data_IF_849568913840
#
_entry.id   IF_849568913840
#
_cell.length_a   1.000
_cell.length_b   1.000
_cell.length_c   1.000
_cell.angle_alpha   90.00
_cell.angle_beta   90.00
_cell.angle_gamma   90.00
#
_symmetry.space_group_name_H-M   'P 1'
#
loop_
_entity.id
_entity.type
_entity.pdbx_description
1 polymer ?
#
# COMPACT_ATOMS: atom_id res chain seq x y z
N UNK A 1 1.36 -12.78 -7.82
CA UNK A 1 0.38 -11.18 -7.99
C UNK A 1 1.21 -10.68 -8.59
N UNK A 2 1.03 -10.25 -9.71
CA UNK A 2 1.13 -8.49 -10.78
C UNK A 2 1.84 -7.84 -9.58
N UNK A 3 3.02 -7.12 -9.61
CA UNK A 3 3.60 -6.12 -8.68
C UNK A 3 3.14 -4.96 -9.84
N UNK A 4 2.91 -3.43 -8.64
CA UNK A 4 2.54 -1.94 -9.63
C UNK A 4 3.41 -2.18 -10.69
N UNK A 5 4.81 -2.34 -10.65
CA UNK A 5 5.82 -1.99 -11.81
C UNK A 5 5.15 -3.30 -13.39
N UNK A 6 4.79 -4.01 -12.73
CA UNK A 6 4.38 -4.91 -13.80
C UNK A 6 3.14 -3.96 -14.37
N UNK A 7 1.97 -4.11 -13.52
CA UNK A 7 0.74 -3.33 -14.19
C UNK A 7 0.81 -1.87 -14.79
N UNK A 8 2.05 -1.41 -14.34
CA UNK A 8 2.39 0.34 -15.11
C UNK A 8 2.74 -0.08 -16.88
N UNK A 9 3.64 -1.47 -16.56
CA UNK A 9 4.49 -0.95 -18.23
C UNK A 9 3.68 -1.93 -18.94
N UNK A 10 2.67 -2.68 -18.50
CA UNK A 10 1.63 -3.15 -19.31
C UNK A 10 0.46 -2.24 -19.66
N UNK A 11 -0.13 -1.41 -18.31
CA UNK A 11 -0.51 -0.59 -19.25
C UNK A 11 -0.36 0.53 -19.93
N UNK A 12 1.21 0.90 -19.37
CA UNK A 12 1.69 1.58 -20.72
C UNK A 12 1.81 1.43 -22.13
N UNK A 13 1.95 -0.27 -22.48
CA UNK A 13 1.77 -0.93 -23.65
C UNK A 13 0.72 -0.68 -24.44
N UNK A 14 -0.52 -1.21 -23.67
CA UNK A 14 -1.92 -1.45 -24.10
C UNK A 14 -2.44 0.33 -24.41
N UNK A 15 -1.97 1.30 -23.35
CA UNK A 15 -2.15 2.83 -24.22
C UNK A 15 -1.59 3.38 -25.51
N UNK A 16 -0.50 2.72 -25.48
CA UNK A 16 0.08 2.85 -27.04
C UNK A 16 -0.86 2.32 -28.19
N UNK A 17 -1.02 1.07 -28.04
CA UNK A 17 -1.67 0.69 -29.04
C UNK A 17 -2.88 0.98 -28.90
N UNK A 18 -3.78 1.13 -27.89
CA UNK A 18 -4.90 2.46 -27.92
C UNK A 18 -5.02 3.76 -28.68
N UNK A 19 -4.06 4.14 -28.46
CA UNK A 19 -3.49 5.30 -29.00
C UNK A 19 -3.50 5.26 -30.68
N UNK A 20 -2.78 4.12 -31.15
CA UNK A 20 -2.63 4.25 -32.75
C UNK A 20 -3.76 3.83 -33.03
N UNK A 21 -4.64 3.59 -32.66
CA UNK A 21 -6.11 2.92 -32.95
C UNK A 21 -7.16 4.14 -33.23
N UNK A 22 -7.02 4.81 -31.50
CA UNK A 22 -7.64 6.50 -31.57
C UNK A 22 -7.55 7.50 -32.67
N UNK A 23 -5.93 7.42 -32.90
CA UNK A 23 -5.66 8.35 -34.22
C UNK A 23 -6.10 8.36 -35.53
N UNK A 24 -7.09 7.40 -36.06
CA UNK A 24 -7.64 7.28 -37.15
C UNK A 24 -9.11 7.71 -36.56
N UNK A 25 -9.57 8.43 -37.54
CA UNK A 25 -10.84 8.84 -37.93
C UNK A 25 -12.03 7.67 -37.72
N UNK A 26 -12.87 7.67 -37.23
CA UNK A 26 -14.11 6.77 -36.96
C UNK A 26 -14.55 6.29 -38.36
N UNK A 27 -14.53 7.27 -39.39
CA UNK A 27 -15.12 6.26 -40.71
C UNK A 27 -14.08 5.74 -41.11
N UNK A 28 -12.63 5.50 -41.20
CA UNK A 28 -11.57 4.71 -41.68
C UNK A 28 -11.57 3.64 -40.89
N UNK A 29 -12.04 3.44 -39.65
CA UNK A 29 -12.24 2.24 -38.89
C UNK A 29 -12.98 0.23 -39.45
N UNK A 30 -12.35 -0.02 -39.43
CA UNK A 30 -12.75 -1.40 -40.17
C UNK A 30 -13.58 -1.94 -38.52
N UNK A 31 -14.22 -2.82 -38.76
CA UNK A 31 -14.79 -2.95 -37.76
C UNK A 31 -14.02 -3.84 -36.60
N UNK A 32 -13.16 -4.84 -37.15
CA UNK A 32 -12.14 -5.56 -36.05
C UNK A 32 -11.66 -4.05 -35.43
N UNK A 33 -10.88 -3.32 -36.02
CA UNK A 33 -10.37 -1.92 -35.14
C UNK A 33 -11.12 -1.68 -34.15
N UNK A 34 -12.32 -1.28 -34.09
CA UNK A 34 -13.62 -0.84 -33.52
C UNK A 34 -13.24 -1.65 -32.08
N UNK A 35 -13.42 -3.15 -32.73
CA UNK A 35 -13.90 -4.12 -31.38
C UNK A 35 -12.49 -4.63 -30.92
N UNK A 36 -11.48 -4.02 -31.37
CA UNK A 36 -10.31 -4.56 -30.78
C UNK A 36 -9.90 -3.34 -29.97
N UNK A 37 -10.62 -1.36 -30.04
CA UNK A 37 -10.42 -0.64 -29.54
C UNK A 37 -11.11 -0.35 -27.97
N UNK A 38 -12.59 -1.58 -28.21
CA UNK A 38 -12.97 -1.49 -27.29
C UNK A 38 -12.78 -2.66 -26.25
N UNK A 39 -11.83 -3.79 -26.60
CA UNK A 39 -11.43 -4.89 -25.79
C UNK A 39 -9.81 -4.10 -25.18
N UNK A 40 -9.03 -3.63 -25.62
CA UNK A 40 -7.89 -2.23 -25.46
C UNK A 40 -8.37 -1.77 -24.17
N UNK A 41 -9.32 -1.41 -24.22
CA UNK A 41 -10.05 -0.01 -23.14
C UNK A 41 -10.12 -1.02 -22.07
N UNK A 42 -11.39 -2.40 -21.91
CA UNK A 42 -11.80 -3.40 -20.96
C UNK A 42 -10.54 -4.01 -20.13
N UNK A 43 -9.45 -3.94 -21.00
CA UNK A 43 -8.07 -4.51 -20.24
C UNK A 43 -7.77 -3.32 -19.47
N UNK A 44 -7.48 -2.38 -20.36
CA UNK A 44 -6.68 -1.28 -19.09
C UNK A 44 -7.31 -0.80 -18.01
N UNK A 45 -8.94 -0.57 -18.23
CA UNK A 45 -9.61 -0.76 -16.82
C UNK A 45 -9.25 -1.90 -15.93
N UNK A 46 -9.28 -3.07 -16.44
CA UNK A 46 -9.01 -4.59 -15.14
C UNK A 46 -7.61 -4.36 -14.95
N UNK A 47 -6.71 -3.61 -15.53
CA UNK A 47 -5.44 -3.03 -15.09
C UNK A 47 -5.22 -2.14 -13.96
N UNK A 48 -5.58 -1.09 -13.89
CA UNK A 48 -6.24 0.35 -13.02
C UNK A 48 -6.70 -0.62 -12.00
N UNK A 49 -7.83 -1.07 -12.03
CA UNK A 49 -9.03 -1.75 -10.79
C UNK A 49 -7.98 -2.47 -10.11
N UNK A 50 -6.85 -3.62 -10.78
CA UNK A 50 -5.81 -4.37 -10.14
C UNK A 50 -4.92 -3.30 -9.27
N UNK A 51 -4.34 -2.02 -9.92
CA UNK A 51 -3.43 -1.16 -9.38
C UNK A 51 -3.80 -0.55 -8.17
N UNK A 52 -5.31 0.09 -8.06
CA UNK A 52 -6.34 0.40 -7.36
C UNK A 52 -6.52 -0.58 -6.13
N UNK A 53 -6.65 -1.62 -5.87
CA UNK A 53 -6.34 -2.48 -4.68
C UNK A 53 -5.21 -2.26 -4.06
N UNK A 54 -3.71 -2.80 -4.67
CA UNK A 54 -2.93 -2.53 -4.39
C UNK A 54 -2.43 -1.41 -3.38
N UNK A 55 -2.86 -0.09 -4.09
CA UNK A 55 -2.89 1.08 -3.39
C UNK A 55 -3.44 1.20 -2.21
N UNK A 56 -4.74 0.71 -1.91
CA UNK A 56 -5.94 0.14 -0.94
C UNK A 56 -5.20 -0.43 -0.16
N UNK A 57 -4.18 -1.69 -0.31
CA UNK A 57 -3.77 -2.47 0.36
C UNK A 57 -2.26 -2.02 1.35
N UNK A 58 -1.47 -0.94 0.76
CA UNK A 58 -0.47 -0.30 1.13
C UNK A 58 -1.07 0.80 1.91
N UNK A 59 -2.11 1.55 1.44
CA UNK A 59 -2.92 2.35 2.22
C UNK A 59 -3.56 1.71 4.12
N UNK A 60 -3.77 0.67 4.16
CA UNK A 60 -4.26 0.05 5.06
C UNK A 60 -3.01 -0.19 5.85
N UNK A 61 -1.97 -0.96 5.09
CA UNK A 61 -0.91 -0.99 6.12
C UNK A 61 -0.32 -0.20 6.65
N UNK A 62 0.00 1.39 6.38
CA UNK A 62 -0.10 2.59 6.84
C UNK A 62 -0.92 2.99 7.89
N UNK A 63 -1.85 2.71 8.06
CA UNK A 63 -3.13 3.21 8.87
C UNK A 63 -2.65 2.17 10.35
N UNK A 64 -2.46 1.15 9.96
CA UNK A 64 -2.06 0.09 10.85
C UNK A 64 -0.71 0.24 12.27
N UNK A 65 0.12 0.33 11.17
CA UNK A 65 1.42 0.78 12.14
C UNK A 65 1.29 2.31 12.62
N UNK A 66 0.76 3.25 12.16
CA UNK A 66 0.34 4.19 13.59
C UNK A 66 -0.48 3.79 13.97
N UNK A 67 -1.84 3.00 14.51
CA UNK A 67 -2.31 2.47 15.30
C UNK A 67 -1.01 1.92 16.54
N UNK A 68 -0.19 1.03 15.97
CA UNK A 68 0.52 0.05 16.48
C UNK A 68 1.30 0.91 17.60
N UNK A 69 2.46 1.89 17.04
CA UNK A 69 2.58 3.07 17.12
C UNK A 69 2.18 3.72 18.32
N UNK A 70 0.94 4.26 18.01
CA UNK A 70 -0.15 4.73 19.37
C UNK A 70 -0.30 4.19 20.46
N UNK A 71 -0.53 2.73 20.21
CA UNK A 71 -0.63 2.04 21.38
C UNK A 71 0.38 2.00 22.26
N UNK A 72 1.63 1.74 21.22
CA UNK A 72 3.32 1.84 22.03
C UNK A 72 4.01 2.88 22.91
N UNK A 73 3.52 4.34 22.08
CA UNK A 73 3.60 5.22 22.73
C UNK A 73 3.02 5.47 24.13
N UNK A 74 1.57 5.28 23.94
CA UNK A 74 0.47 5.33 25.04
C UNK A 74 0.88 4.09 26.18
N UNK A 75 1.36 2.94 25.88
CA UNK A 75 2.12 2.24 26.72
C UNK A 75 3.13 2.72 27.78
N UNK A 76 3.98 2.89 26.96
CA UNK A 76 5.52 3.62 27.32
C UNK A 76 5.09 4.97 28.17
N UNK A 77 4.42 5.94 27.88
CA UNK A 77 3.70 6.89 28.67
C UNK A 77 2.97 6.54 29.66
N UNK A 78 2.03 5.56 29.97
CA UNK A 78 1.81 4.85 31.20
C UNK A 78 2.19 4.39 32.07
N UNK A 79 3.53 3.69 31.54
CA UNK A 79 4.18 3.17 32.35
C UNK A 79 5.84 3.91 33.07
N UNK A 80 5.79 5.01 32.24
CA UNK A 80 7.36 5.83 32.58
C UNK A 80 6.68 7.21 33.28
N UNK A 81 5.42 7.30 32.95
CA UNK A 81 4.95 8.46 34.07
C UNK A 81 4.57 8.06 35.82
N UNK A 82 4.37 6.93 35.77
CA UNK A 82 4.25 5.82 36.53
C UNK A 82 5.64 5.72 37.75
N UNK A 83 6.57 5.48 36.76
CA UNK A 83 7.80 5.49 37.29
C UNK A 83 8.81 6.69 37.82
N UNK A 84 8.27 7.74 36.68
CA UNK A 84 8.74 9.41 37.01
C UNK A 84 8.49 9.62 38.30
N UNK A 85 7.35 10.04 38.89
CA UNK A 85 6.32 10.25 39.34
C UNK A 85 6.67 9.30 40.98
N UNK A 86 7.47 8.02 40.99
CA UNK A 86 8.37 7.65 42.13
C UNK A 86 9.94 8.40 42.35
N UNK A 87 10.18 8.86 41.31
CA UNK A 87 11.86 9.37 41.53
C UNK A 87 11.59 10.92 41.58
N UNK A 88 10.53 11.74 41.60
CA UNK A 88 10.23 13.10 41.98
C UNK A 88 10.48 13.32 43.16
N UNK A 89 10.76 12.24 44.06
CA UNK A 89 11.16 12.22 45.85
C UNK A 89 12.04 12.43 45.80
N UNK A 90 13.33 11.97 45.21
CA UNK A 90 14.50 12.24 45.40
C UNK A 90 15.46 13.15 44.49
N UNK A 91 16.46 13.94 45.49
CA UNK A 91 16.85 15.64 43.96
C UNK A 91 17.32 15.35 43.44
N UNK A 92 17.68 16.48 42.36
CA UNK A 92 18.14 16.62 40.87
C UNK A 92 19.88 16.61 41.07
N UNK A 93 20.65 16.10 40.20
CA UNK A 93 21.93 16.61 39.79
C UNK A 93 22.02 16.38 38.59
N UNK A 94 22.60 17.24 37.98
CA UNK A 94 22.77 17.00 36.47
C UNK A 94 24.22 16.32 35.88
N UNK A 95 23.81 15.68 35.30
CA UNK A 95 25.27 15.34 34.06
C UNK A 95 24.82 15.10 32.62
N UNK A 96 25.63 15.76 31.73
CA UNK A 96 25.96 15.80 30.55
C UNK A 96 25.09 14.82 30.22
N UNK A 97 24.44 14.82 28.67
CA UNK A 97 24.83 13.95 27.23
C UNK A 97 25.43 13.71 26.69
N UNK A 98 26.21 12.06 26.46
CA UNK A 98 26.99 11.72 25.60
C UNK A 98 26.18 10.35 24.70
N UNK A 99 26.09 10.55 23.35
CA UNK A 99 25.55 9.68 22.85
C UNK A 99 26.45 8.53 22.51
N UNK A 100 25.40 7.17 22.79
CA UNK A 100 26.30 5.78 21.89
C UNK A 100 24.91 5.22 22.05
N UNK A 101 25.45 4.82 20.37
CA UNK A 101 25.11 2.98 19.95
C UNK A 101 23.63 2.81 19.73
N UNK A 102 23.44 2.99 18.21
CA UNK A 102 22.11 2.45 17.42
C UNK A 102 22.88 1.06 17.75
N UNK A 103 22.22 0.32 18.10
CA UNK A 103 22.26 -1.83 18.34
C UNK A 103 21.11 -2.43 17.11
N UNK A 104 21.91 -2.78 15.80
CA UNK A 104 20.81 -2.97 14.68
C UNK A 104 20.64 -4.73 15.53
N UNK A 105 19.69 -5.06 15.77
CA UNK A 105 19.07 -5.95 15.81
C UNK A 105 17.79 -6.05 15.93
N UNK A 106 16.31 -5.51 15.47
CA UNK A 106 15.24 -5.52 16.09
C UNK A 106 15.05 -6.69 14.49
N UNK A 107 15.05 -7.93 15.08
CA UNK A 107 14.70 -8.98 14.37
C UNK A 107 12.93 -8.81 15.19
N UNK A 108 12.51 -8.00 13.93
CA UNK A 108 10.90 -7.53 14.02
C UNK A 108 9.97 -9.51 13.69
N UNK A 109 9.59 -9.62 15.20
CA UNK A 109 9.31 -11.14 15.03
C UNK A 109 7.62 -10.65 14.76
N UNK A 110 7.09 -10.53 13.24
CA UNK A 110 5.87 -10.41 12.81
C UNK A 110 5.32 -12.05 12.91
N UNK A 111 4.84 -12.51 14.13
CA UNK A 111 4.09 -13.51 14.59
C UNK A 111 3.01 -13.29 13.20
N UNK A 112 2.49 -14.43 12.57
CA UNK A 112 1.32 -14.12 11.58
C UNK A 112 0.22 -14.09 11.83
N UNK A 113 -0.41 -12.90 11.81
CA UNK A 113 -1.77 -12.91 11.92
C UNK A 113 -2.90 -13.90 10.89
N UNK A 114 -2.46 -15.14 11.51
CA UNK A 114 -3.89 -15.65 10.53
C UNK A 114 -5.44 -15.00 10.92
N UNK A 115 -5.42 -14.03 9.90
CA UNK A 115 -6.75 -13.55 9.96
C UNK A 115 -6.84 -13.44 8.27
N UNK A 116 -6.78 -14.12 7.47
CA UNK A 116 -7.05 -14.38 6.32
C UNK A 116 -8.70 -14.11 6.26
N UNK A 117 -9.43 -12.89 7.14
CA UNK A 117 -10.16 -12.19 5.74
C UNK A 117 -9.96 -12.73 4.59
N UNK A 118 -10.05 -13.45 3.91
CA UNK A 118 -10.20 -13.73 1.91
C UNK A 118 -11.34 -12.46 1.47
N UNK A 119 -10.33 -11.47 1.61
CA UNK A 119 -11.03 -9.99 0.73
C UNK A 119 -10.76 -11.23 -0.57
N UNK A 120 -12.38 -11.55 -0.96
CA UNK A 120 -12.79 -12.26 -2.22
C UNK A 120 -12.16 -11.19 -3.16
N UNK A 121 -11.22 -11.48 -3.88
CA UNK A 121 -11.08 -11.13 -5.28
C UNK A 121 -12.12 -10.64 -5.80
N UNK A 122 -13.03 -9.32 -6.10
CA UNK A 122 -14.31 -9.54 -6.58
C UNK A 122 -14.42 -10.07 -7.63
N UNK A 123 -14.45 -10.93 -8.05
CA UNK A 123 -15.07 -11.83 -9.38
C UNK A 123 -16.45 -11.09 -10.22
N UNK A 124 -16.72 -9.48 -9.73
CA UNK A 124 -17.49 -8.54 -10.47
C UNK A 124 -16.50 -8.39 -11.92
N UNK A 125 -16.19 -8.52 -12.32
CA UNK A 125 -16.37 -8.33 -14.16
C UNK A 125 -15.73 -9.55 -14.66
N UNK A 126 -16.78 -10.62 -14.65
CA UNK A 126 -17.02 -11.60 -15.61
C UNK A 126 -18.44 -11.30 -15.67
N UNK A 127 -19.03 -10.60 -16.55
CA UNK A 127 -20.49 -10.36 -17.04
C UNK A 127 -20.67 -9.22 -17.20
N UNK A 128 -20.00 -8.19 -18.30
CA UNK A 128 -21.23 -8.03 -19.49
C UNK A 128 -20.58 -7.83 -20.60
#
# INVERSE_FOLDING_TARGET
MMDDIQLCKEISRLKKELQKLIALPENEKSNEEKQKEEELVQQIHKLVETRDFLVDDVEFERLREREEDKEMAEFLQSKLSKSYLQKASLQPESTSCSPLRVSTSCHCSCFPLQHHHRRDFPSRLVQA
#
